data_IF_175399777384
#
_entry.id   IF_175399777384
#
_cell.length_a   1.000
_cell.length_b   1.000
_cell.length_c   1.000
_cell.angle_alpha   90.00
_cell.angle_beta   90.00
_cell.angle_gamma   90.00
#
_symmetry.space_group_name_H-M   'P 1'
#
loop_
_entity.id
_entity.type
_entity.pdbx_description
1 polymer ?
#
# COMPACT_ATOMS: atom_id res chain seq x y z
N UNK A 1 7.34 -18.55 -19.79
CA UNK A 1 7.76 -19.46 -18.04
C UNK A 1 7.77 -18.07 -16.76
N UNK A 2 8.71 -17.12 -16.92
CA UNK A 2 8.98 -16.48 -15.88
C UNK A 2 7.56 -15.56 -15.54
N UNK A 3 6.50 -15.09 -16.26
CA UNK A 3 5.33 -14.38 -16.21
C UNK A 3 4.72 -15.94 -15.52
N UNK A 4 4.78 -17.12 -15.45
CA UNK A 4 3.91 -17.93 -15.01
C UNK A 4 4.20 -18.32 -13.76
N UNK A 5 5.67 -17.79 -13.17
CA UNK A 5 6.86 -18.12 -12.40
C UNK A 5 6.22 -16.85 -11.57
N UNK A 6 6.21 -15.85 -11.61
CA UNK A 6 5.35 -14.90 -11.24
C UNK A 6 4.46 -14.57 -10.71
N UNK A 7 3.10 -14.87 -11.08
CA UNK A 7 2.01 -15.21 -10.75
C UNK A 7 1.77 -16.59 -9.56
N UNK A 8 2.68 -17.53 -9.85
CA UNK A 8 2.36 -17.89 -8.50
C UNK A 8 3.50 -17.81 -7.31
N UNK A 9 4.18 -17.23 -7.71
CA UNK A 9 4.90 -16.28 -6.16
C UNK A 9 4.10 -15.29 -5.95
N UNK A 10 3.11 -14.67 -6.54
CA UNK A 10 2.08 -13.85 -5.92
C UNK A 10 1.33 -14.22 -5.31
N UNK A 11 0.95 -15.23 -5.80
CA UNK A 11 -0.14 -16.27 -5.08
C UNK A 11 0.10 -17.18 -4.09
N UNK A 12 1.62 -17.52 -3.82
CA UNK A 12 2.00 -18.21 -2.87
C UNK A 12 2.57 -16.79 -1.78
N UNK A 13 3.15 -16.29 -2.20
CA UNK A 13 2.98 -14.77 -0.93
C UNK A 13 1.71 -14.07 -0.30
N UNK A 14 0.78 -14.27 -1.47
CA UNK A 14 -1.23 -14.04 -1.09
C UNK A 14 -1.51 -14.87 -0.18
N UNK A 15 -0.97 -16.22 -0.12
CA UNK A 15 -1.57 -17.30 0.81
C UNK A 15 -0.12 -17.59 1.90
N UNK A 16 0.37 -17.25 1.63
CA UNK A 16 1.51 -17.33 3.09
C UNK A 16 1.49 -16.21 3.79
N UNK A 17 1.13 -14.46 3.32
CA UNK A 17 0.00 -13.43 4.05
C UNK A 17 -0.89 -14.08 4.73
N UNK A 18 -1.79 -14.86 4.20
CA UNK A 18 -3.45 -15.80 4.52
C UNK A 18 -2.93 -16.04 6.23
N UNK A 19 -1.59 -17.24 5.44
CA UNK A 19 -1.38 -17.93 6.65
C UNK A 19 -0.80 -17.83 8.06
N UNK A 20 -0.05 -15.91 7.58
CA UNK A 20 0.67 -15.76 9.12
C UNK A 20 -0.11 -14.33 9.55
N UNK A 21 -0.71 -13.45 8.90
CA UNK A 21 -0.99 -12.53 8.78
C UNK A 21 -2.28 -11.91 9.60
N UNK A 22 -2.61 -10.51 10.54
CA UNK A 22 -2.98 -9.75 10.75
C UNK A 22 -4.21 -9.00 10.13
N UNK A 23 -4.07 -9.00 8.84
CA UNK A 23 -5.13 -8.55 8.19
C UNK A 23 -4.30 -8.25 6.29
N UNK A 24 -5.30 -7.62 5.48
CA UNK A 24 -5.10 -7.57 3.81
C UNK A 24 -5.60 -6.13 3.62
N UNK A 25 -5.39 -5.99 2.74
CA UNK A 25 -4.97 -4.46 1.83
C UNK A 25 -5.65 -4.57 0.68
N UNK A 26 -6.60 -3.75 -0.48
CA UNK A 26 -6.86 -3.61 -1.45
C UNK A 26 -6.89 -1.71 -1.40
N UNK A 27 -5.50 -1.18 -2.72
CA UNK A 27 -5.36 -0.40 -3.30
C UNK A 27 -5.54 -0.13 -4.88
N UNK A 28 -5.67 1.05 -5.00
CA UNK A 28 -6.13 1.86 -6.50
C UNK A 28 -4.89 3.10 -6.54
N UNK A 29 -3.57 2.33 -7.51
CA UNK A 29 -2.86 3.39 -7.33
C UNK A 29 -2.67 3.63 -8.86
N UNK A 30 -2.04 5.27 -8.90
CA UNK A 30 -1.58 6.29 -9.98
C UNK A 30 0.18 6.83 -9.37
N UNK A 31 0.83 5.87 -10.87
CA UNK A 31 2.41 6.30 -10.35
C UNK A 31 2.87 7.04 -11.81
N UNK A 32 3.37 8.06 -11.29
CA UNK A 32 4.52 8.79 -12.53
C UNK A 32 5.79 8.76 -12.79
N UNK A 33 6.86 8.84 -13.39
CA UNK A 33 7.90 8.52 -13.38
C UNK A 33 8.66 7.35 -13.55
N UNK A 34 9.64 6.58 -12.27
CA UNK A 34 10.07 5.71 -12.21
C UNK A 34 8.75 4.22 -12.79
N UNK A 35 7.55 3.87 -12.27
CA UNK A 35 6.97 3.49 -13.37
C UNK A 35 5.85 4.00 -13.37
N UNK A 36 5.58 4.23 -14.66
CA UNK A 36 4.77 5.44 -15.41
C UNK A 36 3.30 4.28 -15.93
N UNK A 37 1.80 4.27 -14.45
CA UNK A 37 1.44 2.87 -14.38
C UNK A 37 0.09 3.38 -13.61
N UNK A 38 -1.34 2.62 -13.88
CA UNK A 38 -2.16 2.68 -12.97
C UNK A 38 -2.68 1.09 -12.21
N UNK A 39 -2.67 0.68 -11.12
CA UNK A 39 -2.59 -0.09 -10.73
C UNK A 39 -3.38 -0.76 -9.84
N UNK A 40 -4.51 -2.14 -10.10
CA UNK A 40 -4.98 -2.41 -8.45
C UNK A 40 -3.77 -2.93 -7.78
N UNK A 41 -3.40 -2.99 -6.58
CA UNK A 41 -2.98 -3.46 -5.68
C UNK A 41 -3.41 -4.38 -4.79
N UNK A 42 -3.15 -5.29 -4.15
CA UNK A 42 -3.37 -6.66 -3.21
C UNK A 42 -2.15 -6.51 -1.91
N UNK A 43 -2.21 -6.42 -0.52
CA UNK A 43 -0.87 -6.60 0.27
C UNK A 43 -1.60 -7.22 1.84
N UNK A 44 -0.73 -8.47 1.92
CA UNK A 44 -0.98 -8.15 3.20
C UNK A 44 -0.38 -7.48 4.42
N UNK A 45 -1.24 -7.05 5.85
CA UNK A 45 -0.56 -6.39 6.92
C UNK A 45 -0.33 -7.51 7.79
N UNK A 46 0.93 -7.26 8.35
CA UNK A 46 1.19 -7.52 9.96
C UNK A 46 1.22 -6.33 11.01
N UNK A 47 0.16 -6.37 11.38
CA UNK A 47 0.40 -5.47 12.79
C UNK A 47 1.80 -6.04 13.89
N UNK A 48 2.74 -4.68 14.22
CA UNK A 48 3.60 -5.21 14.91
C UNK A 48 3.95 -5.08 16.13
N UNK A 49 2.31 -4.68 16.51
CA UNK A 49 2.13 -3.33 17.94
C UNK A 49 0.90 -4.16 18.75
N UNK A 50 -0.18 -4.93 17.81
CA UNK A 50 -1.77 -5.12 18.43
C UNK A 50 -2.18 -3.95 18.71
N UNK A 51 -2.18 -2.82 18.37
CA UNK A 51 -2.58 -1.42 17.95
C UNK A 51 -2.80 -0.81 16.89
N UNK A 52 -1.94 -1.66 15.98
CA UNK A 52 -1.63 -1.15 14.62
C UNK A 52 -1.21 0.04 14.34
N UNK A 53 -0.61 0.53 14.91
CA UNK A 53 0.69 1.81 15.48
C UNK A 53 1.42 1.66 14.52
N UNK A 54 2.14 0.30 14.14
CA UNK A 54 3.55 -0.23 13.22
C UNK A 54 3.17 -1.16 12.87
N UNK A 55 3.00 -1.30 11.55
CA UNK A 55 2.43 -2.11 10.47
C UNK A 55 3.65 -2.50 9.77
N UNK A 56 3.92 -3.72 9.26
CA UNK A 56 4.49 -3.93 8.00
C UNK A 56 3.71 -4.25 7.00
N UNK A 57 3.96 -3.92 5.39
CA UNK A 57 2.99 -4.00 4.88
C UNK A 57 3.72 -4.40 3.37
N UNK A 58 3.31 -5.64 2.64
CA UNK A 58 3.89 -6.65 1.96
C UNK A 58 2.77 -6.56 1.06
N UNK A 59 3.21 -5.88 -0.70
CA UNK A 59 2.00 -6.17 -1.69
C UNK A 59 2.48 -6.21 -3.16
N UNK A 60 1.64 -6.83 -4.08
CA UNK A 60 1.73 -6.79 -5.57
C UNK A 60 0.48 -6.21 -6.03
N UNK A 61 1.05 -5.41 -7.09
CA UNK A 61 0.49 -4.28 -7.85
C UNK A 61 0.24 -5.15 -9.44
N UNK A 62 -1.10 -5.20 -9.92
CA UNK A 62 -1.00 -5.52 -11.25
C UNK A 62 -2.14 -4.15 -11.75
N UNK A 63 -1.97 -3.52 -12.95
CA UNK A 63 -2.00 -3.02 -13.82
C UNK A 63 -2.55 -2.92 -15.44
N UNK A 64 -3.04 -2.09 -15.68
CA UNK A 64 -3.57 -2.58 -17.51
C UNK A 64 -2.26 -1.35 -18.45
N UNK A 65 -1.80 -2.05 -19.38
CA UNK A 65 -0.93 -1.47 -20.49
C UNK A 65 -1.61 -1.47 -21.72
N UNK A 66 -1.35 -0.85 -22.99
CA UNK A 66 -1.80 -1.26 -24.23
C UNK A 66 -2.32 -2.02 -24.85
N UNK A 67 -1.26 -3.64 -24.45
CA UNK A 67 -1.28 -4.97 -24.74
C UNK A 67 -2.39 -5.87 -23.43
N UNK A 68 -2.46 -5.16 -22.78
CA UNK A 68 -3.47 -5.99 -21.36
C UNK A 68 -3.20 -5.50 -19.95
N UNK A 69 -3.14 -7.39 -19.05
CA UNK A 69 -2.82 -6.79 -18.06
C UNK A 69 -1.36 -7.27 -17.77
N UNK A 70 -0.97 -6.41 -16.86
CA UNK A 70 0.56 -6.36 -16.83
C UNK A 70 1.03 -6.55 -15.31
N UNK A 71 1.98 -7.00 -14.89
CA UNK A 71 2.62 -6.78 -13.69
C UNK A 71 3.34 -5.44 -13.08
N UNK A 72 2.51 -4.42 -12.31
CA UNK A 72 3.28 -3.63 -12.25
C UNK A 72 4.33 -3.14 -11.06
N UNK A 73 4.28 -4.30 -10.02
CA UNK A 73 5.84 -4.26 -9.13
C UNK A 73 5.16 -5.00 -7.68
N UNK A 74 6.25 -5.01 -6.57
CA UNK A 74 6.12 -5.19 -5.79
C UNK A 74 6.39 -4.43 -4.30
N UNK A 75 6.09 -4.25 -3.41
CA UNK A 75 6.36 -3.55 -2.52
C UNK A 75 6.64 -3.89 -1.08
N UNK A 76 7.31 -3.09 -0.45
CA UNK A 76 7.22 -3.80 1.34
C UNK A 76 7.42 -1.83 1.78
N UNK A 77 6.48 -1.79 2.50
CA UNK A 77 6.56 -0.54 3.44
C UNK A 77 6.08 -1.04 4.88
N UNK A 78 6.96 -0.42 5.65
CA UNK A 78 6.87 0.18 7.22
C UNK A 78 5.86 1.60 7.10
N UNK A 79 4.60 1.01 8.02
CA UNK A 79 3.46 2.29 7.93
C UNK A 79 3.42 2.61 9.53
N UNK A 80 3.43 3.84 10.09
CA UNK A 80 3.58 4.00 11.43
C UNK A 80 2.31 5.25 11.38
N UNK A 81 1.61 5.36 12.39
CA UNK A 81 0.26 5.72 12.98
C UNK A 81 1.22 7.48 13.52
N UNK A 82 0.79 8.35 12.95
CA UNK A 82 1.66 9.55 13.80
C UNK A 82 0.29 10.06 15.34
N UNK A 83 -0.65 10.12 15.10
CA UNK A 83 -1.30 10.02 16.51
C UNK A 83 -2.99 9.75 15.75
N UNK A 84 -3.75 9.69 16.78
CA UNK A 84 -5.45 9.13 16.80
C UNK A 84 -6.64 10.12 17.22
N UNK A 85 -7.30 10.60 16.90
CA UNK A 85 -8.41 11.32 17.41
C UNK A 85 -9.65 11.00 16.43
N UNK A 86 -10.59 10.30 17.99
CA UNK A 86 -11.82 10.06 17.59
C UNK A 86 -12.97 11.46 17.20
N UNK A 87 -12.88 12.79 17.71
CA UNK A 87 -13.26 14.18 17.14
C UNK A 87 -12.66 14.68 15.81
N UNK A 88 -12.54 14.48 15.09
CA UNK A 88 -12.21 15.19 13.77
C UNK A 88 -12.93 15.84 12.93
N UNK A 89 -12.45 17.17 12.24
CA UNK A 89 -13.63 17.67 10.91
C UNK A 89 -13.68 17.09 9.76
N UNK A 90 -13.24 15.75 9.50
CA UNK A 90 -13.10 15.24 8.74
C UNK A 90 -14.15 14.02 8.54
N UNK A 91 -15.23 14.03 9.44
CA UNK A 91 -16.35 13.30 10.01
C UNK A 91 -17.48 13.10 8.61
N UNK A 92 -17.44 13.99 7.53
CA UNK A 92 -18.00 14.36 6.84
C UNK A 92 -17.88 13.15 5.48
N UNK A 93 -16.57 12.63 5.69
CA UNK A 93 -16.21 11.55 5.05
C UNK A 93 -16.57 10.54 5.45
N UNK A 94 -17.75 10.03 6.42
CA UNK A 94 -17.54 8.66 6.26
C UNK A 94 -19.03 8.54 7.30
N UNK A 95 -19.89 7.87 6.86
CA UNK A 95 -21.21 7.52 7.73
C UNK A 95 -20.95 6.65 9.08
N UNK A 96 -20.01 6.16 9.54
CA UNK A 96 -20.01 5.28 10.88
C UNK A 96 -18.91 6.16 11.24
N UNK A 97 -18.86 6.30 13.04
CA UNK A 97 -17.93 6.54 13.66
C UNK A 97 -16.64 5.53 13.11
N UNK A 98 -15.58 7.06 13.00
CA UNK A 98 -13.94 6.28 12.15
C UNK A 98 -13.25 7.02 13.43
N UNK A 99 -11.87 6.87 13.46
CA UNK A 99 -10.89 7.42 14.25
C UNK A 99 -10.08 8.02 13.52
N UNK A 100 -9.65 8.98 12.79
CA UNK A 100 -8.92 9.97 12.05
C UNK A 100 -7.50 9.64 12.68
N UNK A 101 -6.74 9.42 11.78
CA UNK A 101 -4.90 8.50 12.07
C UNK A 101 -4.11 8.57 11.36
N UNK A 102 -3.70 9.49 11.10
CA UNK A 102 -3.12 9.96 10.07
C UNK A 102 -1.32 8.83 10.01
N UNK A 103 -0.96 8.55 8.99
CA UNK A 103 0.34 7.80 8.33
C UNK A 103 1.03 8.22 8.00
N UNK A 104 2.50 7.72 8.22
CA UNK A 104 3.69 7.89 7.45
C UNK A 104 4.25 6.24 7.00
N UNK A 105 4.74 6.63 6.08
CA UNK A 105 5.14 5.05 6.07
C UNK A 105 6.52 5.05 4.88
N UNK A 106 8.00 4.59 4.95
CA UNK A 106 8.58 4.38 4.12
C UNK A 106 8.97 2.71 3.78
N UNK A 107 9.63 2.56 2.41
CA UNK A 107 9.43 0.97 1.81
C UNK A 107 10.15 1.10 0.97
N UNK A 108 10.47 -0.32 0.25
CA UNK A 108 11.36 -0.46 -0.53
C UNK A 108 9.83 -0.69 -1.83
N UNK A 109 9.82 -0.33 -3.21
CA UNK A 109 9.10 -0.98 -4.01
C UNK A 109 10.31 -1.70 -5.42
N UNK A 110 9.51 -2.32 -6.12
CA UNK A 110 10.26 -3.31 -7.56
C UNK A 110 9.28 -3.21 -8.52
N UNK A 111 9.78 -2.23 -9.65
CA UNK A 111 9.24 -2.61 -11.02
C UNK A 111 9.04 -4.08 -11.14
N UNK A 112 8.29 -4.22 -12.39
CA UNK A 112 8.22 -5.28 -13.68
C UNK A 112 9.85 -5.93 -13.97
N UNK A 113 10.33 -4.95 -13.51
CA UNK A 113 12.01 -5.33 -14.37
C UNK A 113 12.82 -5.48 -13.13
N UNK A 114 11.95 -5.60 -12.20
CA UNK A 114 13.20 -5.75 -11.11
C UNK A 114 13.88 -4.80 -10.75
N UNK A 115 14.00 -3.32 -10.92
CA UNK A 115 14.61 -2.30 -10.72
C UNK A 115 13.89 -1.96 -9.73
N UNK A 116 14.85 -1.51 -8.43
CA UNK A 116 14.68 -1.17 -6.87
C UNK A 116 14.54 0.60 -7.10
N UNK A 117 13.58 1.11 -6.33
CA UNK A 117 13.22 2.05 -5.48
C UNK A 117 13.00 2.39 -4.38
N UNK A 118 13.35 3.21 -3.37
CA UNK A 118 12.35 3.85 -2.18
C UNK A 118 11.75 4.67 -2.25
N UNK A 119 10.76 4.08 -1.49
CA UNK A 119 9.32 4.82 -1.56
C UNK A 119 8.55 5.68 -0.18
N UNK A 120 8.79 6.38 0.01
CA UNK A 120 8.25 7.52 1.03
C UNK A 120 6.77 8.09 0.63
N UNK A 121 6.25 8.02 2.01
CA UNK A 121 4.82 8.67 1.79
C UNK A 121 3.67 8.83 2.90
N UNK A 122 2.71 9.55 2.74
CA UNK A 122 1.85 9.68 3.66
C UNK A 122 0.26 9.19 3.75
N UNK A 123 -0.14 9.14 4.59
CA UNK A 123 -1.43 9.15 4.62
C UNK A 123 -2.52 9.93 5.57
N UNK A 124 -2.64 11.33 4.94
CA UNK A 124 -3.66 11.83 5.87
C UNK A 124 -4.97 11.42 6.07
N UNK A 125 -5.73 10.95 5.02
CA UNK A 125 -6.83 10.75 4.97
C UNK A 125 -7.19 8.90 5.72
N UNK A 126 -6.33 8.59 6.27
CA UNK A 126 -6.29 7.63 6.92
C UNK A 126 -7.63 7.60 8.26
N UNK A 127 -8.51 6.86 8.30
CA UNK A 127 -9.82 6.66 8.99
C UNK A 127 -9.71 5.00 9.40
N UNK A 128 -9.95 4.60 10.66
CA UNK A 128 -9.92 3.39 11.64
C UNK A 128 -11.35 3.17 12.12
N UNK A 129 -11.64 2.15 11.66
CA UNK A 129 -12.85 1.41 12.82
C UNK A 129 -12.26 -0.03 13.43
N UNK A 130 -13.20 -0.70 13.60
CA UNK A 130 -12.91 -1.89 14.71
C UNK A 130 -12.13 -3.02 13.66
N UNK A 131 -12.42 -3.04 12.81
CA UNK A 131 -12.24 -4.11 11.42
C UNK A 131 -11.03 -3.47 10.33
N UNK A 132 -11.60 -1.78 10.10
CA UNK A 132 -11.06 -1.73 8.45
C UNK A 132 -10.24 -0.57 9.21
N UNK A 133 -9.48 -0.10 8.13
CA UNK A 133 -8.87 1.21 7.88
C UNK A 133 -8.98 1.17 6.16
N UNK A 134 -9.18 2.71 6.08
CA UNK A 134 -9.33 3.34 5.08
C UNK A 134 -8.33 4.38 4.73
N UNK A 135 -7.89 4.56 3.83
CA UNK A 135 -7.11 5.77 3.28
C UNK A 135 -7.57 5.99 2.28
N UNK A 136 -7.31 7.63 2.11
CA UNK A 136 -7.71 8.14 0.88
C UNK A 136 -6.61 9.10 0.80
N UNK A 137 -6.23 9.30 -0.78
CA UNK A 137 -5.23 10.14 -1.53
C UNK A 137 -3.79 9.96 -0.48
N UNK A 138 -3.42 9.01 -1.14
CA UNK A 138 -1.82 8.84 0.24
C UNK A 138 -0.95 9.28 -1.02
N UNK A 139 -0.16 10.35 -1.18
CA UNK A 139 0.79 10.65 -2.01
C UNK A 139 2.02 9.84 -1.84
N UNK A 140 2.84 9.47 -2.54
CA UNK A 140 4.27 9.36 -1.95
C UNK A 140 5.16 10.08 -2.85
N UNK A 141 6.47 9.79 -2.53
CA UNK A 141 7.60 10.38 -3.85
C UNK A 141 8.54 8.78 -3.89
N UNK A 142 9.65 8.76 -4.94
CA UNK A 142 10.09 7.51 -4.82
C UNK A 142 11.20 8.38 -5.51
N UNK A 143 12.72 7.39 -4.65
CA UNK A 143 14.16 7.60 -5.21
C UNK A 143 14.65 5.81 -5.44
N UNK A 144 15.54 6.29 -6.85
CA UNK A 144 16.62 5.09 -6.94
C UNK A 144 17.25 4.19 -6.18
N UNK A 145 17.26 3.24 -6.33
CA UNK A 145 18.98 2.34 -5.67
C UNK A 145 19.71 3.71 -4.85
N UNK A 146 20.33 4.33 -5.78
CA UNK A 146 21.51 5.60 -5.52
C UNK A 146 20.52 6.89 -4.95
N UNK A 147 19.21 6.53 -4.38
CA UNK A 147 18.64 7.54 -3.72
C UNK A 147 18.77 8.93 -4.62
N UNK A 148 18.38 9.11 -5.98
CA UNK A 148 18.38 10.08 -6.92
C UNK A 148 16.57 9.92 -6.79
N UNK A 149 16.21 11.22 -7.02
CA UNK A 149 14.08 11.71 -7.51
C UNK A 149 14.23 10.67 -8.66
N UNK A 150 13.07 9.63 -8.48
CA UNK A 150 12.37 8.57 -9.46
C UNK A 150 11.50 8.71 -10.16
N UNK A 151 10.59 9.36 -9.07
CA UNK A 151 9.30 9.77 -9.40
C UNK A 151 8.33 10.14 -8.12
N UNK A 152 6.95 10.10 -8.62
CA UNK A 152 5.71 10.10 -7.45
C UNK A 152 4.30 9.32 -7.85
N UNK A 153 3.24 9.04 -7.02
CA UNK A 153 2.56 8.23 -7.28
C UNK A 153 1.34 8.94 -6.04
N UNK A 154 0.18 8.34 -6.39
CA UNK A 154 -1.08 8.10 -5.53
C UNK A 154 -1.65 7.11 -5.18
N UNK A 155 -2.07 6.55 -4.04
CA UNK A 155 -2.77 5.43 -3.77
C UNK A 155 -4.44 6.33 -3.73
N UNK A 156 -4.83 6.18 -4.64
CA UNK A 156 -6.12 6.90 -4.51
C UNK A 156 -7.07 6.54 -3.39
N UNK A 157 -7.47 5.29 -3.45
CA UNK A 157 -7.95 4.36 -1.99
C UNK A 157 -7.32 3.09 -1.69
N UNK A 158 -7.22 2.82 -0.48
CA UNK A 158 -6.97 1.77 0.31
C UNK A 158 -7.89 1.69 1.10
N UNK A 159 -8.22 0.25 0.84
CA UNK A 159 -8.65 -0.19 2.24
C UNK A 159 -8.22 -1.56 2.83
N UNK A 160 -8.25 -1.36 3.97
CA UNK A 160 -7.18 -2.36 5.06
C UNK A 160 -8.22 -3.48 6.25
N UNK A 161 -8.28 -4.19 5.76
CA UNK A 161 -8.91 -5.14 6.87
C UNK A 161 -8.05 -5.66 7.96
N UNK A 162 -8.68 -6.70 9.19
CA UNK A 162 -7.65 -6.54 10.25
C UNK A 162 -8.46 -7.79 10.86
N UNK A 163 -7.80 -8.90 11.25
CA UNK A 163 -8.51 -9.73 11.88
C UNK A 163 -8.12 -9.76 13.71
#
# INVERSE_FOLDING_TARGET
>A
MRKLASLFIIFALATSAWAVTGGYSLAVEGFSGFNQSSSVRLSGILDLTDSRYLTLEAGAGAGLDSTGLVFSGLNVDLAFRTFTLRDHIFSFLTTNPTLWSPRVYAGAMWDSSWNLAWRFGLSIFSFIDVLFTYEFLRPFVCFDDHFSWSGWGIDLIRVSYYF
#
